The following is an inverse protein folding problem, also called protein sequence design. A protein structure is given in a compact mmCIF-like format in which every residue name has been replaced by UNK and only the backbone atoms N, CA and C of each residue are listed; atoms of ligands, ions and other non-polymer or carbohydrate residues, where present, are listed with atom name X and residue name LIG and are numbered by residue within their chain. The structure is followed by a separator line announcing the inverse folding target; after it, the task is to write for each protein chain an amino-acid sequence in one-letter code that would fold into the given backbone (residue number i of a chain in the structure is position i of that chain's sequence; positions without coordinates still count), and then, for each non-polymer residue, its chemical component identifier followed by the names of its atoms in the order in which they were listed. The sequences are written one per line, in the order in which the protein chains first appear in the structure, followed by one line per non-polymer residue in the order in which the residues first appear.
data_IF_777697626829
#
_entry.id   IF_777697626829
#
_cell.length_a   1.000
_cell.length_b   1.000
_cell.length_c   1.000
_cell.angle_alpha   90.00
_cell.angle_beta   90.00
_cell.angle_gamma   90.00
#
_symmetry.space_group_name_H-M   'P 1'
#
loop_
_entity.id
_entity.type
_entity.pdbx_description
1 polymer ?
#
# COMPACT_ATOMS: atom_id res chain seq x y z
N UNK A 1 -18.28 7.72 -22.33
CA UNK A 1 -17.90 8.01 -23.35
C UNK A 1 -16.35 7.36 -23.42
N UNK A 2 -15.02 7.91 -22.94
CA UNK A 2 -14.14 7.63 -23.56
C UNK A 2 -13.78 6.56 -22.83
N UNK A 3 -13.67 5.93 -21.64
CA UNK A 3 -13.50 4.61 -21.41
C UNK A 3 -13.85 3.67 -22.27
N UNK A 4 -14.69 3.41 -22.68
CA UNK A 4 -15.58 2.65 -23.65
C UNK A 4 -14.66 2.76 -24.81
N UNK A 5 -14.56 3.83 -25.61
CA UNK A 5 -13.24 4.22 -26.41
C UNK A 5 -12.22 3.03 -26.73
N UNK A 6 -11.74 3.48 -25.01
CA UNK A 6 -10.58 2.76 -25.02
C UNK A 6 -10.75 1.51 -24.36
N UNK A 7 -11.86 0.87 -24.72
CA UNK A 7 -11.93 -0.90 -24.78
C UNK A 7 -12.64 -1.17 -23.15
N UNK A 8 -13.15 -0.19 -22.57
CA UNK A 8 -13.84 -0.49 -21.43
C UNK A 8 -14.80 -1.30 -21.21
N UNK A 9 -15.24 -3.11 -20.89
CA UNK A 9 -16.30 -3.44 -21.32
C UNK A 9 -17.81 -3.48 -20.23
N UNK A 10 -17.73 -2.49 -19.53
CA UNK A 10 -18.69 -2.13 -18.22
C UNK A 10 -17.86 -0.74 -17.70
N UNK A 11 -19.22 -0.05 -17.25
CA UNK A 11 -18.86 1.50 -16.06
C UNK A 11 -19.66 0.66 -14.83
N UNK A 12 -18.71 0.95 -13.73
CA UNK A 12 -19.34 1.31 -12.56
C UNK A 12 -19.32 2.80 -12.33
N UNK A 13 -21.02 2.94 -11.83
CA UNK A 13 -21.21 4.55 -11.51
C UNK A 13 -21.84 4.43 -10.68
N UNK A 14 -22.09 5.63 -9.83
CA UNK A 14 -22.78 5.79 -8.43
C UNK A 14 -24.00 6.98 -8.71
N UNK A 15 -23.65 7.77 -9.74
CA UNK A 15 -24.82 8.54 -10.26
C UNK A 15 -26.17 7.90 -11.43
N UNK A 16 -27.08 7.38 -10.76
CA UNK A 16 -28.42 7.25 -11.61
C UNK A 16 -28.67 7.81 -12.98
N UNK A 17 -28.99 9.12 -13.15
CA UNK A 17 -28.90 10.26 -14.18
C UNK A 17 -27.96 9.73 -15.18
N UNK A 18 -26.32 9.67 -14.96
CA UNK A 18 -25.46 8.78 -15.78
C UNK A 18 -25.77 7.69 -16.31
N UNK A 19 -26.47 6.98 -15.54
CA UNK A 19 -26.08 5.12 -15.42
C UNK A 19 -27.60 5.22 -16.60
N UNK A 20 -28.61 5.32 -16.21
CA UNK A 20 -29.54 5.40 -17.37
C UNK A 20 -29.37 5.83 -18.47
N UNK A 21 -28.49 7.06 -18.64
CA UNK A 21 -28.31 7.30 -20.23
C UNK A 21 -27.46 6.33 -20.99
N UNK A 22 -26.49 6.28 -20.17
CA UNK A 22 -25.57 4.90 -20.86
C UNK A 22 -26.01 3.69 -21.00
N UNK A 23 -26.61 3.10 -19.96
CA UNK A 23 -27.18 1.84 -20.61
C UNK A 23 -28.08 1.92 -21.35
N UNK A 24 -28.19 2.55 -22.37
CA UNK A 24 -29.02 2.33 -23.36
C UNK A 24 -27.86 2.07 -24.87
N UNK A 25 -26.39 2.02 -24.30
CA UNK A 25 -25.95 1.97 -25.36
C UNK A 25 -24.78 0.55 -24.73
N UNK A 26 -24.15 0.53 -23.50
CA UNK A 26 -23.03 0.10 -22.67
C UNK A 26 -23.88 -0.10 -21.22
N UNK A 27 -23.02 -1.60 -20.94
CA UNK A 27 -23.06 -2.04 -19.78
C UNK A 27 -22.70 -1.46 -18.69
N UNK A 28 -23.62 -1.51 -17.77
CA UNK A 28 -23.61 -0.29 -16.54
C UNK A 28 -23.82 -1.16 -15.58
N UNK A 29 -22.87 -0.77 -14.20
CA UNK A 29 -23.47 -1.27 -12.82
C UNK A 29 -23.68 -0.01 -11.71
N UNK A 30 -24.82 -0.13 -11.92
CA UNK A 30 -25.05 0.92 -10.76
C UNK A 30 -24.85 0.88 -9.24
N UNK A 31 -23.82 1.71 -8.75
CA UNK A 31 -23.69 1.34 -7.07
C UNK A 31 -23.96 2.70 -6.11
N UNK A 32 -24.17 2.38 -4.85
CA UNK A 32 -24.53 3.57 -4.07
C UNK A 32 -23.46 4.35 -3.72
N UNK A 33 -22.10 4.05 -3.74
CA UNK A 33 -20.76 4.66 -3.75
C UNK A 33 -19.90 3.65 -4.95
N UNK A 34 -18.94 4.37 -5.56
CA UNK A 34 -18.22 4.11 -6.65
C UNK A 34 -17.12 3.87 -5.60
N UNK A 35 -16.39 4.85 -5.24
CA UNK A 35 -15.24 4.26 -4.34
C UNK A 35 -15.10 3.38 -3.09
N UNK A 36 -16.02 2.95 -2.54
CA UNK A 36 -16.43 2.01 -1.56
C UNK A 36 -16.64 0.36 -2.42
N UNK A 37 -17.57 0.80 -3.91
CA UNK A 37 -17.52 -0.25 -5.13
C UNK A 37 -15.90 -0.74 -5.36
N UNK A 38 -15.00 0.19 -5.51
CA UNK A 38 -14.06 -0.54 -5.63
C UNK A 38 -12.87 -0.80 -4.94
N UNK A 39 -13.03 -0.61 -3.96
CA UNK A 39 -12.32 -1.02 -2.58
C UNK A 39 -12.95 -2.33 -2.05
N UNK A 40 -14.50 -2.84 -2.22
CA UNK A 40 -14.77 -4.20 -2.65
C UNK A 40 -14.58 -5.15 -3.47
N UNK A 41 -14.27 -4.44 -4.83
CA UNK A 41 -13.54 -5.37 -6.04
C UNK A 41 -12.37 -5.77 -5.59
N UNK A 42 -11.37 -4.37 -4.92
CA UNK A 42 -9.79 -5.14 -4.94
C UNK A 42 -9.84 -5.88 -3.92
N UNK A 43 -10.84 -6.05 -2.76
CA UNK A 43 -10.45 -6.73 -1.52
C UNK A 43 -11.16 -8.45 -2.08
N UNK A 44 -11.95 -8.02 -3.25
CA UNK A 44 -12.29 -9.41 -3.57
C UNK A 44 -11.41 -10.12 -4.33
N UNK A 45 -10.62 -9.35 -5.01
CA UNK A 45 -9.45 -9.77 -6.09
C UNK A 45 -8.17 -10.44 -5.09
N UNK A 46 -7.97 -9.26 -4.69
CA UNK A 46 -7.21 -9.83 -3.69
C UNK A 46 -6.81 -11.27 -2.61
N UNK A 47 -8.07 -11.49 -2.57
CA UNK A 47 -8.38 -12.24 -1.51
C UNK A 47 -8.35 -14.13 -2.41
N UNK A 48 -8.31 -13.64 -4.01
CA UNK A 48 -8.29 -15.14 -4.39
C UNK A 48 -6.50 -14.88 -4.94
N UNK A 49 -5.87 -13.89 -4.60
CA UNK A 49 -4.49 -14.07 -5.19
C UNK A 49 -3.60 -14.18 -4.01
N UNK A 50 -2.49 -15.32 -4.28
CA UNK A 50 -1.39 -15.55 -3.51
C UNK A 50 -0.18 -15.18 -3.47
N UNK A 51 -0.20 -13.95 -3.07
CA UNK A 51 0.96 -13.27 -3.31
C UNK A 51 1.65 -13.36 -1.55
N UNK A 52 3.38 -13.04 -2.02
CA UNK A 52 4.20 -12.73 -0.72
C UNK A 52 3.50 -11.18 -1.02
N UNK A 53 3.18 -10.36 0.16
CA UNK A 53 2.91 -8.74 0.38
C UNK A 53 3.73 -8.19 1.21
N UNK A 54 4.90 -7.67 0.25
CA UNK A 54 5.68 -6.18 0.94
C UNK A 54 4.58 -5.24 0.91
N UNK A 55 4.14 -4.41 2.27
CA UNK A 55 3.97 -3.17 1.95
C UNK A 55 4.77 -2.18 2.48
N UNK A 56 4.73 -0.91 1.96
CA UNK A 56 5.80 -0.09 2.15
C UNK A 56 5.31 1.31 2.22
N UNK A 57 5.74 2.12 3.84
CA UNK A 57 5.30 3.27 3.73
C UNK A 57 6.01 4.05 3.80
N UNK A 58 6.07 5.66 4.79
CA UNK A 58 7.05 6.25 5.19
C UNK A 58 6.98 8.03 4.35
N UNK A 59 7.97 9.10 5.26
CA UNK A 59 7.68 10.16 5.02
C UNK A 59 8.37 10.43 3.94
N UNK A 60 9.58 9.81 3.63
CA UNK A 60 10.52 9.96 2.52
C UNK A 60 10.84 8.54 2.13
N UNK A 61 11.19 8.67 0.39
CA UNK A 61 12.28 7.36 -0.11
C UNK A 61 10.94 5.67 -0.13
N UNK A 62 9.50 6.03 0.37
CA UNK A 62 8.82 4.75 -0.15
C UNK A 62 8.96 4.31 -1.79
N UNK A 63 8.73 5.21 -3.11
CA UNK A 63 9.02 4.84 -3.95
C UNK A 63 10.49 4.45 -4.36
N UNK A 64 11.77 4.58 -4.08
CA UNK A 64 12.57 4.52 -4.42
C UNK A 64 12.96 2.66 -3.76
N UNK A 65 12.50 2.80 -2.21
CA UNK A 65 12.24 1.42 -1.75
C UNK A 65 11.69 0.43 -2.40
N UNK A 66 10.38 0.92 -2.99
CA UNK A 66 9.33 0.38 -3.61
C UNK A 66 10.06 -0.73 -4.85
N UNK A 67 11.06 0.43 -5.91
CA UNK A 67 11.62 0.29 -6.96
C UNK A 67 12.85 -0.51 -6.34
N UNK A 68 13.29 -0.76 -5.46
CA UNK A 68 14.49 -1.82 -5.07
C UNK A 68 13.94 -3.19 -4.70
N UNK A 69 13.39 -3.13 -3.63
CA UNK A 69 12.80 -4.01 -3.29
C UNK A 69 11.69 -4.65 -4.42
N UNK A 70 11.41 -4.61 -5.31
CA UNK A 70 10.54 -5.16 -6.80
C UNK A 70 11.68 -5.54 -7.29
N UNK A 71 12.97 -4.91 -7.66
CA UNK A 71 14.36 -5.44 -8.04
C UNK A 71 14.63 -7.15 -7.46
N UNK A 72 15.08 -6.92 -6.50
CA UNK A 72 15.18 -7.84 -5.55
C UNK A 72 14.23 -8.90 -5.39
N UNK A 73 13.21 -9.06 -5.24
CA UNK A 73 12.11 -9.94 -5.22
C UNK A 73 11.87 -10.58 -6.86
N UNK A 74 12.24 -9.32 -7.84
CA UNK A 74 11.84 -10.02 -9.40
C UNK A 74 13.03 -11.04 -9.58
N UNK A 75 14.19 -11.42 -8.78
CA UNK A 75 15.07 -11.63 -8.93
C UNK A 75 14.49 -13.76 -8.82
N UNK A 76 13.60 -13.53 -8.16
CA UNK A 76 13.02 -14.99 -7.75
C UNK A 76 11.63 -15.15 -7.86
N UNK A 77 10.98 -14.28 -7.80
CA UNK A 77 9.64 -14.28 -7.92
C UNK A 77 8.75 -13.45 -9.23
N UNK A 78 8.18 -13.70 -9.36
CA UNK A 78 6.96 -13.12 -10.55
C UNK A 78 6.33 -11.86 -9.81
N UNK A 79 7.22 -10.52 -9.81
CA UNK A 79 6.45 -9.36 -9.13
C UNK A 79 5.47 -8.80 -9.70
N UNK A 80 4.17 -8.12 -8.91
CA UNK A 80 3.78 -6.88 -9.23
C UNK A 80 4.18 -5.75 -7.87
N UNK A 81 4.19 -4.12 -9.14
CA UNK A 81 4.45 -3.62 -7.84
C UNK A 81 3.23 -2.13 -7.97
N UNK A 82 3.61 -1.13 -7.14
CA UNK A 82 2.33 -0.04 -7.19
C UNK A 82 3.14 0.98 -8.34
N UNK A 83 2.30 1.31 -9.36
CA UNK A 83 2.91 1.65 -10.38
C UNK A 83 3.00 3.63 -9.82
N UNK A 84 3.64 4.25 -10.23
CA UNK A 84 3.28 5.56 -10.71
C UNK A 84 3.69 5.99 -8.48
N UNK A 85 3.07 6.85 -8.14
CA UNK A 85 2.25 6.88 -6.91
C UNK A 85 0.84 6.97 -6.46
N UNK A 86 0.40 5.98 -7.05
CA UNK A 86 -0.58 4.85 -6.85
C UNK A 86 -1.03 4.45 -5.51
N UNK A 87 -1.03 5.49 -4.51
CA UNK A 87 -0.55 4.55 -2.86
C UNK A 87 -1.70 5.32 -2.47
N UNK A 88 -2.65 5.83 -2.88
CA UNK A 88 -3.72 6.11 -1.74
C UNK A 88 -5.18 5.38 -1.81
N UNK A 89 -6.19 6.00 -1.48
CA UNK A 89 -7.75 5.15 -1.16
C UNK A 89 -8.21 4.73 -2.71
N UNK A 90 -7.69 5.24 -3.68
CA UNK A 90 -7.82 5.08 -5.46
C UNK A 90 -6.69 4.15 -5.56
N UNK A 91 -5.91 4.68 -5.61
CA UNK A 91 -4.69 4.05 -6.34
C UNK A 91 -4.24 2.44 -5.46
N UNK A 92 -3.84 2.25 -4.26
CA UNK A 92 -4.01 0.64 -3.80
C UNK A 92 -5.40 0.21 -4.59
N UNK A 93 -6.28 0.25 -4.30
CA UNK A 93 -7.29 -0.85 -5.09
C UNK A 93 -7.28 -1.21 -6.40
N UNK A 94 -6.53 0.33 -7.28
CA UNK A 94 -6.54 -0.08 -9.05
C UNK A 94 -4.98 -1.30 -8.72
N UNK A 95 -3.74 -0.90 -8.01
CA UNK A 95 -2.57 -1.65 -8.26
C UNK A 95 -3.05 -3.00 -7.49
N UNK A 96 -4.03 -3.78 -7.04
CA UNK A 96 -4.53 -5.08 -6.78
C UNK A 96 -5.32 -5.41 -7.68
N UNK A 97 -6.04 -4.73 -8.28
CA UNK A 97 -6.86 -5.43 -9.42
C UNK A 97 -6.05 -5.42 -11.02
N UNK A 98 -4.86 -4.93 -10.65
CA UNK A 98 -4.02 -4.92 -12.05
C UNK A 98 -3.17 -6.05 -11.95
N UNK A 99 -3.34 -6.63 -10.78
CA UNK A 99 -2.30 -7.86 -10.38
C UNK A 99 -3.02 -9.23 -11.00
N UNK A 100 -1.55 -9.83 -11.45
CA UNK A 100 -2.71 -11.22 -12.52
C UNK A 100 -2.41 -12.26 -11.51
N UNK A 101 -2.95 -13.57 -11.66
CA UNK A 101 -3.18 -14.67 -10.63
C UNK A 101 -1.51 -15.57 -10.90
N UNK A 102 -0.83 -14.85 -12.18
CA UNK A 102 0.46 -15.51 -12.32
C UNK A 102 1.55 -15.19 -11.31
N UNK A 103 1.07 -13.76 -10.79
CA UNK A 103 2.02 -12.95 -9.87
C UNK A 103 2.11 -13.52 -8.50
N UNK A 104 3.41 -13.67 -8.13
CA UNK A 104 3.72 -14.10 -6.63
C UNK A 104 4.15 -13.54 -5.55
N UNK A 105 4.52 -12.40 -5.76
CA UNK A 105 5.03 -11.24 -4.84
C UNK A 105 4.34 -9.94 -5.26
N UNK A 106 3.91 -9.21 -4.19
CA UNK A 106 3.69 -7.74 -4.76
C UNK A 106 4.35 -6.80 -3.98
N UNK A 107 5.01 -5.67 -4.20
CA UNK A 107 4.95 -4.44 -3.83
C UNK A 107 4.47 -3.58 -3.86
N UNK A 108 3.87 -3.18 -2.31
CA UNK A 108 2.71 -2.08 -2.80
C UNK A 108 3.14 -1.39 -1.72
N UNK A 109 3.10 -0.03 -2.27
CA UNK A 109 3.24 1.71 -1.67
C UNK A 109 1.66 1.69 -0.96
N UNK A 110 1.97 2.08 0.40
CA UNK A 110 0.91 2.90 0.99
C UNK A 110 1.24 4.24 1.22
N UNK A 111 0.36 5.03 1.34
CA UNK A 111 1.01 6.59 1.50
C UNK A 111 -0.72 6.90 2.25
N UNK A 112 -0.16 8.36 2.92
CA UNK A 112 -1.21 9.31 3.67
C UNK A 112 -1.13 10.36 3.33
N UNK A 113 -2.61 11.09 3.64
CA UNK A 113 -2.10 12.17 3.72
C UNK A 113 -3.10 12.96 4.92
N UNK A 114 -4.10 12.83 5.42
CA UNK A 114 -4.91 12.64 6.58
C UNK A 114 -4.41 11.38 7.62
N UNK A 115 -4.81 11.64 8.68
CA UNK A 115 -5.13 10.70 9.93
C UNK A 115 -6.40 9.70 9.37
N UNK A 116 -6.16 8.11 9.99
CA UNK A 116 -6.87 7.13 9.53
C UNK A 116 -6.80 6.70 7.60
N UNK A 117 -6.02 6.51 6.99
CA UNK A 117 -5.93 6.54 5.73
C UNK A 117 -4.82 5.09 5.86
N UNK A 118 -4.12 5.18 6.82
CA UNK A 118 -3.00 3.81 6.16
C UNK A 118 -3.90 2.37 6.68
N UNK A 119 -4.54 2.41 8.07
CA UNK A 119 -5.60 1.07 8.52
C UNK A 119 -6.24 0.49 7.41
N UNK A 120 -7.23 0.95 6.67
CA UNK A 120 -7.87 0.70 5.95
C UNK A 120 -6.77 0.10 4.61
N UNK A 121 -6.24 0.65 4.08
CA UNK A 121 -5.24 0.31 3.08
C UNK A 121 -4.36 -0.68 3.67
N UNK A 122 -3.75 -0.59 4.75
CA UNK A 122 -2.89 -1.96 5.39
C UNK A 122 -3.80 -3.53 5.74
N UNK A 123 -5.22 -3.23 6.04
CA UNK A 123 -6.21 -4.14 6.07
C UNK A 123 -6.26 -5.20 4.43
N UNK A 124 -6.40 -4.11 3.38
CA UNK A 124 -6.70 -4.51 1.92
C UNK A 124 -5.63 -5.27 1.25
N UNK A 125 -4.41 -4.48 1.74
CA UNK A 125 -3.35 -5.37 1.12
C UNK A 125 -2.94 -6.62 1.56
N UNK A 126 -2.92 -6.76 3.18
CA UNK A 126 -2.83 -7.66 3.64
C UNK A 126 -1.65 -8.00 3.85
N UNK A 127 -0.29 -7.52 4.61
CA UNK A 127 1.37 -7.46 4.12
C UNK A 127 1.69 -8.67 4.92
N UNK A 128 2.30 -9.56 4.41
CA UNK A 128 3.28 -10.36 5.17
C UNK A 128 4.72 -10.17 5.56
N UNK A 129 4.79 -8.64 4.94
CA UNK A 129 6.55 -7.93 5.63
C UNK A 129 5.87 -6.78 5.48
N UNK A 130 6.17 -5.78 6.31
CA UNK A 130 6.56 -4.57 6.22
C UNK A 130 7.57 -3.23 6.30
N UNK A 131 7.54 -2.16 5.37
CA UNK A 131 9.25 -1.61 5.76
C UNK A 131 8.54 0.09 5.49
N UNK A 132 8.75 0.23 7.41
CA UNK A 132 8.90 1.79 6.87
C UNK A 132 10.00 2.30 6.91
N UNK A 133 9.97 3.33 6.07
CA UNK A 133 11.16 3.99 5.40
C UNK A 133 11.75 5.34 6.00
N UNK A 134 11.11 5.97 6.83
CA UNK A 134 11.35 6.84 8.05
C UNK A 134 9.91 7.86 8.65
N UNK A 135 10.25 8.58 9.80
CA UNK A 135 9.48 9.25 10.32
C UNK A 135 9.92 10.49 10.12
N UNK A 136 9.73 11.57 9.34
CA UNK A 136 9.87 12.92 8.75
C UNK A 136 8.68 13.57 9.37
N UNK A 137 8.46 14.81 8.93
CA UNK A 137 7.64 15.62 8.73
C UNK A 137 6.62 16.19 8.16
N UNK A 138 6.57 15.43 6.46
CA UNK A 138 5.58 14.87 5.59
C UNK A 138 4.23 15.00 6.32
N UNK A 139 3.40 15.73 5.51
CA UNK A 139 1.95 15.93 6.13
C UNK A 139 1.94 16.75 7.64
N UNK A 140 3.14 17.15 7.59
CA UNK A 140 2.75 17.94 9.52
C UNK A 140 1.42 18.70 9.50
N UNK A 141 1.07 19.43 8.72
CA UNK A 141 0.15 20.08 8.66
C UNK A 141 -1.20 19.72 8.72
N UNK A 142 -1.16 18.33 8.57
CA UNK A 142 -2.81 17.21 8.47
C UNK A 142 -2.54 16.65 10.12
N UNK A 143 -1.52 16.06 10.33
CA UNK A 143 -0.71 15.34 11.30
C UNK A 143 -0.70 15.53 12.82
N UNK A 144 -0.40 17.55 12.69
CA UNK A 144 -0.24 18.04 14.13
C UNK A 144 1.77 17.78 14.24
N UNK A 145 1.73 16.31 14.69
CA UNK A 145 2.83 15.81 14.96
C UNK A 145 4.36 14.93 15.08
N UNK A 146 4.96 14.58 15.03
CA UNK A 146 5.49 13.41 14.38
C UNK A 146 5.19 12.24 14.90
N UNK A 147 5.37 12.24 16.25
CA UNK A 147 4.18 11.25 16.81
C UNK A 147 3.01 10.54 16.38
N UNK A 148 2.45 11.70 16.26
CA UNK A 148 1.02 11.36 15.22
C UNK A 148 1.44 10.48 13.60
N UNK A 149 2.30 10.83 13.20
CA UNK A 149 2.51 10.59 11.81
C UNK A 149 3.04 9.31 11.79
N UNK A 150 3.99 8.87 13.23
CA UNK A 150 4.55 7.39 13.42
C UNK A 150 3.41 6.89 13.73
N UNK A 151 2.17 7.05 14.52
CA UNK A 151 0.86 6.38 15.08
C UNK A 151 0.49 6.10 13.51
N UNK A 152 0.10 6.76 12.89
CA UNK A 152 -0.55 6.70 11.54
C UNK A 152 -0.06 5.52 10.40
N UNK A 153 1.78 5.89 10.68
CA UNK A 153 2.75 4.66 9.49
C UNK A 153 2.60 2.99 10.39
N UNK A 154 2.63 3.38 11.39
CA UNK A 154 2.76 2.59 12.45
C UNK A 154 1.77 1.47 12.11
N UNK A 155 0.34 1.91 11.82
CA UNK A 155 -0.96 0.90 11.27
C UNK A 155 -0.09 -0.06 10.05
N UNK A 156 0.10 0.56 9.53
CA UNK A 156 1.08 -0.76 8.30
C UNK A 156 1.90 -2.11 9.16
N UNK A 157 2.51 -1.57 9.91
CA UNK A 157 3.17 -2.68 10.77
C UNK A 157 2.96 -3.48 11.71
N UNK A 158 1.34 -2.95 11.76
CA UNK A 158 0.67 -3.63 13.18
C UNK A 158 -0.16 -4.66 12.63
N UNK A 159 -0.73 -4.19 10.97
CA UNK A 159 -1.29 -5.28 10.51
C UNK A 159 -0.42 -6.29 9.88
N UNK A 160 0.93 -6.23 10.27
CA UNK A 160 1.74 -7.53 9.62
C UNK A 160 1.26 -8.62 10.82
N UNK A 161 1.19 -9.79 10.42
CA UNK A 161 0.65 -10.74 11.05
C UNK A 161 2.03 -11.49 11.99
N UNK A 162 2.28 -12.20 13.02
CA UNK A 162 3.28 -12.69 14.05
C UNK A 162 4.16 -13.46 12.76
N UNK A 163 4.01 -14.53 11.86
CA UNK A 163 4.94 -14.84 11.55
C UNK A 163 5.17 -14.39 10.25
N UNK A 164 5.17 -12.57 10.35
CA UNK A 164 5.83 -11.75 9.18
C UNK A 164 7.21 -11.13 9.78
N UNK A 165 7.41 -9.96 9.19
CA UNK A 165 8.44 -9.49 9.51
C UNK A 165 8.14 -7.94 9.17
N UNK A 166 8.84 -7.33 10.41
CA UNK A 166 8.44 -5.42 10.08
C UNK A 166 10.41 -4.94 10.25
N UNK A 167 10.54 -4.16 9.08
CA UNK A 167 11.72 -3.70 8.69
C UNK A 167 11.60 -2.39 9.48
N UNK A 168 12.07 -1.39 10.25
CA UNK A 168 12.16 -0.08 10.83
C UNK A 168 13.67 0.22 10.79
N UNK A 169 13.67 1.53 10.35
CA UNK A 169 15.53 2.63 10.79
C UNK A 169 15.40 2.57 11.90
N UNK A 170 16.82 1.99 12.67
CA UNK A 170 17.07 1.99 13.80
C UNK A 170 17.90 3.29 14.04
N UNK A 171 17.70 4.08 13.62
CA UNK A 171 18.08 5.31 14.22
C UNK A 171 17.30 6.49 13.89
N UNK A 172 15.70 5.89 13.39
CA UNK A 172 14.75 7.28 13.75
C UNK A 172 14.03 7.54 15.33
N UNK A 173 13.98 8.01 15.84
CA UNK A 173 13.47 8.07 17.01
C UNK A 173 11.98 7.36 17.63
N UNK A 174 11.40 6.95 16.58
CA UNK A 174 9.81 6.94 16.26
C UNK A 174 9.62 5.17 16.38
N UNK A 175 11.17 4.88 16.15
CA UNK A 175 10.74 3.56 15.51
C UNK A 175 10.60 2.18 16.87
N UNK A 176 11.33 2.64 18.14
CA UNK A 176 10.78 2.04 19.11
C UNK A 176 9.16 1.97 19.79
N UNK A 177 8.50 3.35 19.15
CA UNK A 177 7.20 3.33 19.49
C UNK A 177 6.19 2.48 18.58
N UNK A 178 6.80 1.96 17.00
CA UNK A 178 6.23 1.44 16.30
C UNK A 178 6.43 0.11 16.65
N UNK A 179 7.83 -0.44 17.18
CA UNK A 179 8.07 -1.81 17.51
C UNK A 179 7.27 -2.24 18.32
N UNK A 180 7.13 -1.74 19.72
CA UNK A 180 6.07 -2.05 20.61
C UNK A 180 4.41 -2.25 20.26
N UNK A 181 4.19 -1.90 19.42
CA UNK A 181 3.16 -2.27 18.81
C UNK A 181 3.05 -3.16 17.89
N UNK A 182 4.09 -3.94 17.35
CA UNK A 182 3.91 -4.66 16.25
C UNK A 182 3.56 -6.24 17.00
N UNK A 183 3.34 -7.22 16.30
CA UNK A 183 3.10 -8.24 16.77
C UNK A 183 4.02 -9.35 15.72
N UNK A 184 4.34 -8.69 14.66
CA UNK A 184 5.73 -9.48 14.07
C UNK A 184 7.13 -9.12 14.19
N UNK A 185 8.08 -10.14 14.03
CA UNK A 185 9.36 -9.71 14.37
C UNK A 185 9.92 -8.57 13.49
N UNK A 186 10.42 -7.38 14.73
CA UNK A 186 10.91 -6.47 14.05
C UNK A 186 12.56 -6.25 13.53
N UNK A 187 13.10 -6.26 12.56
CA UNK A 187 14.24 -6.26 12.26
C UNK A 187 14.54 -4.43 12.23
N UNK A 188 16.21 -3.99 12.76
CA UNK A 188 16.12 -2.81 12.95
C UNK A 188 17.28 -2.76 11.59
N UNK A 189 17.24 -1.40 10.71
CA UNK A 189 18.22 -1.51 10.00
C UNK A 189 19.00 0.07 9.87
N UNK A 190 19.92 0.00 9.63
CA UNK A 190 20.85 1.70 10.05
C UNK A 190 22.06 1.42 9.28
N UNK A 191 22.80 2.13 9.80
CA UNK A 191 23.93 2.87 9.41
C UNK A 191 25.40 2.72 10.39
N UNK A 192 24.18 3.30 11.75
CA UNK A 192 25.35 2.95 12.59
C UNK A 192 25.14 1.84 13.66
N UNK A 193 23.63 1.34 13.46
CA UNK A 193 23.60 0.30 15.05
C UNK A 193 22.10 -0.35 14.21
N UNK A 194 22.14 -1.34 14.17
CA UNK A 194 20.37 -1.70 13.89
C UNK A 194 21.33 -3.50 13.90
N UNK A 195 19.59 -4.14 14.08
CA UNK A 195 19.75 -5.96 13.52
C UNK A 195 21.41 -6.12 11.93
N UNK A 196 20.32 -5.04 10.95
CA UNK A 196 21.59 -5.09 9.74
C UNK A 196 22.32 -3.81 9.33
N UNK A 197 23.52 -3.97 9.65
CA UNK A 197 23.78 -2.45 9.63
C UNK A 197 24.47 -1.96 8.16
N UNK A 198 24.74 -1.24 7.33
CA UNK A 198 25.39 -0.92 5.95
C UNK A 198 26.54 -0.74 6.27
N UNK A 199 27.86 -1.16 5.86
CA UNK A 199 29.07 -1.25 5.66
C UNK A 199 29.62 -0.49 4.13
N UNK A 200 30.88 0.00 4.31
CA UNK A 200 31.66 -0.08 3.10
C UNK A 200 30.72 1.16 2.33
N UNK A 201 30.22 2.03 3.03
CA UNK A 201 29.26 3.10 2.16
C UNK A 201 30.49 3.94 1.61
N UNK A 202 30.90 3.98 -0.02
CA UNK A 202 31.83 4.67 -0.82
C UNK A 202 30.77 5.88 -1.24
#
# INVERSE_FOLDING_TARGET
ARAFELGAGAALLDSPVVAEKLAESQPVLLVEDSLKALTLLAAAWRSRLKLIVLGITGSSGKTSTKEFAAAVLGSKYRVVKTEGNLNNHIGVPLSILTAGTQAEAAVWEVGMNHPGEIAPLAALIQPACAIITNIGTAHIEYMKTREAIALEKGMLAEAVPATGSVILPAEDDQSDAIAARCHAKVVGTGISHGDLVASDLE
#
